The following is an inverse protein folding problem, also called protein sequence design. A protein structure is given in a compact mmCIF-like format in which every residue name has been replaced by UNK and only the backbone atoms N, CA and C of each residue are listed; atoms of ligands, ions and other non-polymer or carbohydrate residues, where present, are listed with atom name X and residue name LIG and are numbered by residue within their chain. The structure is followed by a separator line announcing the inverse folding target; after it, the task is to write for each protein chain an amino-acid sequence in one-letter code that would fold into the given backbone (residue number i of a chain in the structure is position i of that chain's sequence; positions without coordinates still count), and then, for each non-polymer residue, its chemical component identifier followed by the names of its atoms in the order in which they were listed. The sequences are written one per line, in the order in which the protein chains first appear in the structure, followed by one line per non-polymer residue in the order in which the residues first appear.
data_IF_150528332169
#
_entry.id   IF_150528332169
#
_cell.length_a   1.000
_cell.length_b   1.000
_cell.length_c   1.000
_cell.angle_alpha   90.00
_cell.angle_beta   90.00
_cell.angle_gamma   90.00
#
_symmetry.space_group_name_H-M   'P 1'
#
loop_
_entity.id
_entity.type
_entity.pdbx_description
1 polymer ?
#
# COMPACT_ATOMS: atom_id res chain seq x y z
N UNK A 1 -13.01 -26.76 -72.73
CA UNK A 1 -13.34 -27.95 -71.34
C UNK A 1 -11.87 -26.99 -70.70
N UNK A 2 -12.07 -26.00 -69.95
CA UNK A 2 -11.07 -25.58 -69.18
C UNK A 2 -11.16 -26.11 -67.62
N UNK A 3 -10.12 -26.57 -67.05
CA UNK A 3 -10.58 -27.69 -65.96
C UNK A 3 -9.89 -26.97 -64.91
N UNK A 4 -10.78 -25.88 -64.24
CA UNK A 4 -10.38 -25.56 -62.65
C UNK A 4 -10.15 -26.37 -61.78
N UNK A 5 -8.08 -25.74 -61.80
CA UNK A 5 -7.84 -26.59 -60.76
C UNK A 5 -8.07 -25.82 -58.56
N UNK A 6 -8.43 -26.85 -57.82
CA UNK A 6 -8.95 -26.41 -56.68
C UNK A 6 -7.82 -25.95 -55.72
N UNK A 7 -8.16 -24.77 -55.63
CA UNK A 7 -6.78 -24.37 -54.70
C UNK A 7 -7.10 -25.35 -52.96
N UNK A 8 -6.27 -26.02 -52.65
CA UNK A 8 -5.47 -26.48 -51.57
C UNK A 8 -5.60 -25.16 -50.36
N UNK A 9 -6.84 -25.89 -49.22
CA UNK A 9 -6.83 -25.11 -47.92
C UNK A 9 -6.00 -25.43 -47.10
N UNK A 10 -4.72 -25.05 -47.18
CA UNK A 10 -3.95 -25.39 -45.81
C UNK A 10 -3.94 -25.07 -44.67
N UNK A 11 -4.48 -26.21 -44.05
CA UNK A 11 -4.84 -26.87 -42.78
C UNK A 11 -3.40 -26.65 -41.78
N UNK A 12 -3.24 -25.25 -41.07
CA UNK A 12 -1.91 -25.25 -40.43
C UNK A 12 -2.35 -25.78 -39.20
N UNK A 13 -1.42 -27.10 -39.38
CA UNK A 13 -1.23 -27.84 -37.89
C UNK A 13 -1.13 -27.18 -36.87
N UNK A 14 -0.91 -26.79 -35.78
CA UNK A 14 -0.78 -26.80 -34.04
C UNK A 14 0.69 -26.67 -33.93
N UNK A 15 1.13 -25.36 -33.63
CA UNK A 15 3.01 -25.65 -33.82
C UNK A 15 2.96 -25.34 -32.71
N UNK A 16 3.57 -26.53 -32.07
CA UNK A 16 3.78 -26.52 -30.43
C UNK A 16 5.26 -25.99 -30.26
N UNK A 17 4.96 -25.35 -28.59
CA UNK A 17 6.19 -24.55 -29.07
C UNK A 17 6.67 -25.09 -27.30
N UNK A 18 8.38 -25.28 -26.96
CA UNK A 18 9.03 -25.28 -25.70
C UNK A 18 9.47 -24.07 -25.22
N UNK A 19 8.67 -23.86 -23.91
CA UNK A 19 9.59 -22.79 -22.94
C UNK A 19 10.24 -23.07 -21.78
N UNK A 20 11.64 -22.82 -21.84
CA UNK A 20 12.38 -22.97 -20.90
C UNK A 20 12.97 -21.46 -19.95
N UNK A 21 13.06 -21.28 -18.87
CA UNK A 21 12.95 -20.74 -17.38
C UNK A 21 13.67 -19.16 -17.96
N UNK A 22 14.35 -19.72 -18.66
CA UNK A 22 15.22 -18.08 -19.45
C UNK A 22 14.83 -17.65 -20.12
N UNK A 23 13.77 -18.32 -21.32
CA UNK A 23 13.47 -17.46 -22.63
C UNK A 23 12.07 -16.67 -22.77
N UNK A 24 11.99 -15.42 -22.52
CA UNK A 24 10.25 -14.52 -22.17
C UNK A 24 9.85 -15.20 -23.51
N UNK A 25 8.25 -15.67 -23.44
CA UNK A 25 7.42 -15.20 -24.63
C UNK A 25 6.96 -13.95 -24.73
N UNK A 26 7.37 -13.04 -25.69
CA UNK A 26 6.37 -12.07 -25.67
C UNK A 26 4.69 -12.35 -26.26
N UNK A 27 3.79 -11.32 -25.56
CA UNK A 27 2.57 -11.63 -25.93
C UNK A 27 1.99 -10.53 -26.64
N UNK A 28 2.39 -10.38 -27.95
CA UNK A 28 2.20 -8.92 -28.71
C UNK A 28 1.46 -8.79 -30.41
N UNK A 29 1.22 -10.36 -30.02
CA UNK A 29 0.38 -10.88 -31.47
C UNK A 29 -1.53 -11.59 -31.38
N UNK A 30 -2.18 -10.42 -31.22
CA UNK A 30 -3.16 -10.64 -31.32
C UNK A 30 -4.40 -12.15 -32.07
N UNK A 31 -3.64 -12.45 -33.00
CA UNK A 31 -4.05 -13.08 -34.03
C UNK A 31 -3.68 -14.77 -33.21
N UNK A 32 -2.90 -14.77 -32.44
CA UNK A 32 -2.74 -16.11 -31.97
C UNK A 32 -2.84 -15.99 -29.55
N UNK A 33 -3.28 -17.40 -29.95
CA UNK A 33 -3.50 -17.55 -28.67
C UNK A 33 -2.15 -18.54 -27.93
N UNK A 34 -2.32 -19.07 -27.00
CA UNK A 34 -1.38 -20.25 -26.76
C UNK A 34 -1.76 -20.80 -25.26
N UNK A 35 -1.76 -21.92 -25.59
CA UNK A 35 -2.68 -22.60 -24.22
C UNK A 35 -1.59 -23.77 -23.80
N UNK A 36 -1.12 -23.60 -22.21
CA UNK A 36 0.01 -24.40 -21.99
C UNK A 36 -0.83 -25.88 -22.01
N UNK A 37 0.03 -26.95 -22.67
CA UNK A 37 -0.17 -28.30 -22.05
C UNK A 37 0.25 -29.01 -20.75
N UNK A 38 1.57 -28.64 -20.73
CA UNK A 38 2.64 -29.31 -19.16
C UNK A 38 3.23 -28.20 -18.91
N UNK A 39 3.63 -28.39 -17.83
CA UNK A 39 4.22 -27.44 -16.80
C UNK A 39 3.42 -26.18 -16.30
N UNK A 40 4.10 -24.84 -16.05
CA UNK A 40 3.57 -23.36 -15.55
C UNK A 40 4.17 -22.53 -16.36
N UNK A 41 3.70 -21.53 -16.36
CA UNK A 41 4.05 -20.42 -16.92
C UNK A 41 3.75 -19.04 -15.90
N UNK A 42 4.71 -18.13 -15.87
CA UNK A 42 4.46 -17.01 -14.80
C UNK A 42 4.38 -16.09 -15.95
N UNK A 43 3.35 -14.53 -15.38
CA UNK A 43 3.10 -13.54 -16.19
C UNK A 43 3.73 -12.46 -15.63
N UNK A 44 4.79 -11.74 -15.86
CA UNK A 44 5.30 -10.52 -15.84
C UNK A 44 4.77 -9.41 -16.16
N UNK A 45 4.44 -8.46 -15.65
CA UNK A 45 4.56 -6.87 -16.34
C UNK A 45 6.01 -6.45 -16.31
N UNK A 46 6.06 -5.80 -17.17
CA UNK A 46 7.93 -4.88 -17.77
C UNK A 46 7.66 -4.35 -18.31
N UNK A 47 8.75 -2.70 -17.07
CA UNK A 47 8.75 -1.82 -18.34
C UNK A 47 9.63 -2.16 -20.05
N UNK A 48 9.18 -1.26 -20.79
CA UNK A 48 9.65 -1.66 -22.04
C UNK A 48 10.76 0.11 -22.47
N UNK A 49 11.38 0.60 -22.74
CA UNK A 49 12.34 1.64 -22.91
C UNK A 49 13.20 1.08 -23.77
N UNK A 50 12.95 2.09 -25.19
CA UNK A 50 13.30 1.82 -26.37
C UNK A 50 13.34 0.04 -27.44
N UNK A 51 12.58 -0.47 -26.84
CA UNK A 51 12.19 -1.80 -27.35
C UNK A 51 12.67 -2.80 -26.24
N UNK A 52 13.48 -2.49 -25.17
CA UNK A 52 14.29 -3.44 -24.30
C UNK A 52 13.21 -3.41 -22.86
N UNK A 53 13.62 -4.39 -22.29
CA UNK A 53 12.89 -4.66 -21.07
C UNK A 53 13.63 -4.05 -20.29
N UNK A 54 13.50 -2.89 -19.06
CA UNK A 54 14.45 -2.58 -18.29
C UNK A 54 13.63 -2.24 -16.95
N UNK A 55 14.08 -2.48 -15.78
CA UNK A 55 13.32 -2.42 -14.68
C UNK A 55 13.31 -3.71 -13.84
N UNK A 56 12.51 -3.47 -12.80
CA UNK A 56 11.82 -4.86 -11.95
C UNK A 56 10.70 -5.40 -12.79
N UNK A 57 10.65 -6.67 -12.70
CA UNK A 57 9.74 -7.13 -13.40
C UNK A 57 8.65 -7.85 -12.08
N UNK A 58 7.16 -7.02 -12.30
CA UNK A 58 6.38 -6.93 -11.12
C UNK A 58 5.29 -8.31 -12.06
N UNK A 59 5.20 -9.79 -10.95
CA UNK A 59 4.78 -10.82 -11.22
C UNK A 59 2.99 -10.16 -11.23
N UNK A 60 2.28 -11.04 -12.15
CA UNK A 60 1.40 -10.78 -12.19
C UNK A 60 0.41 -12.35 -12.06
N UNK A 61 0.52 -13.06 -12.20
CA UNK A 61 -0.04 -14.93 -12.16
C UNK A 61 0.36 -15.72 -12.46
N UNK A 62 0.69 -16.66 -12.33
CA UNK A 62 0.58 -18.35 -12.75
C UNK A 62 -0.48 -18.77 -13.61
N UNK A 63 -0.22 -19.72 -15.14
CA UNK A 63 -0.88 -20.02 -16.07
C UNK A 63 -0.95 -21.47 -16.23
N UNK A 64 -1.59 -22.16 -15.65
CA UNK A 64 -1.53 -23.96 -15.71
C UNK A 64 -1.89 -24.40 -17.02
N UNK A 65 -1.55 -26.07 -16.65
CA UNK A 65 -2.38 -26.62 -17.76
C UNK A 65 -3.69 -26.73 -18.44
N UNK A 66 -3.92 -26.45 -19.94
CA UNK A 66 -5.71 -26.14 -19.99
C UNK A 66 -6.04 -24.86 -20.07
N UNK A 67 -5.19 -23.87 -19.36
CA UNK A 67 -5.49 -22.09 -19.86
C UNK A 67 -5.00 -21.72 -20.73
N UNK A 68 -5.33 -20.59 -21.05
CA UNK A 68 -4.71 -19.71 -22.35
C UNK A 68 -3.96 -18.49 -22.07
N UNK A 69 -2.91 -18.41 -22.85
CA UNK A 69 -2.31 -17.10 -22.72
C UNK A 69 -2.72 -16.35 -23.61
N UNK A 70 -3.44 -14.87 -23.77
CA UNK A 70 -3.96 -13.93 -24.81
C UNK A 70 -2.80 -13.42 -24.90
N UNK A 71 -2.48 -12.52 -26.31
CA UNK A 71 -1.46 -11.24 -26.04
C UNK A 71 -2.41 -10.13 -25.66
N UNK A 72 -1.26 -9.65 -24.76
CA UNK A 72 -1.97 -8.03 -24.17
C UNK A 72 -0.99 -7.03 -24.72
N UNK A 73 -1.46 -6.17 -25.78
CA UNK A 73 -0.83 -5.07 -26.10
C UNK A 73 -1.15 -3.51 -25.75
N UNK A 74 -0.36 -2.44 -25.74
CA UNK A 74 -0.52 -1.34 -24.76
C UNK A 74 -0.43 -0.62 -26.33
N UNK A 75 -1.49 -0.24 -25.84
CA UNK A 75 -1.94 0.74 -27.60
C UNK A 75 -1.49 2.57 -27.28
N UNK A 76 -0.89 2.68 -26.15
CA UNK A 76 -0.45 3.92 -25.54
C UNK A 76 0.79 4.58 -26.37
N UNK A 77 0.67 5.96 -26.41
CA UNK A 77 2.11 6.50 -26.60
C UNK A 77 2.74 6.74 -25.26
N UNK A 78 3.97 6.14 -25.58
CA UNK A 78 5.08 6.08 -24.35
C UNK A 78 4.36 7.33 -23.06
N UNK A 79 4.88 6.52 -22.18
CA UNK A 79 4.24 6.97 -20.61
C UNK A 79 4.76 8.27 -20.29
N UNK A 80 5.87 8.77 -20.80
CA UNK A 80 6.71 9.44 -21.05
C UNK A 80 7.63 10.13 -22.42
N UNK A 81 8.15 11.33 -22.57
CA UNK A 81 9.31 11.38 -23.38
C UNK A 81 10.80 10.57 -24.01
N UNK A 82 10.64 9.99 -22.93
CA UNK A 82 11.54 8.78 -23.02
C UNK A 82 11.31 7.29 -23.65
N UNK A 83 9.82 7.55 -24.22
CA UNK A 83 9.41 5.84 -24.93
C UNK A 83 9.26 4.66 -24.09
N UNK A 84 8.63 4.67 -23.23
CA UNK A 84 8.49 3.84 -22.04
C UNK A 84 6.98 3.39 -21.88
N UNK A 85 7.11 2.07 -22.29
CA UNK A 85 5.66 1.82 -22.18
C UNK A 85 5.86 0.00 -21.47
N UNK A 86 4.16 0.26 -20.89
CA UNK A 86 4.16 -1.19 -19.92
C UNK A 86 3.71 -2.45 -21.31
N UNK A 87 4.20 -3.35 -21.03
CA UNK A 87 3.79 -4.45 -21.56
C UNK A 87 4.33 -5.84 -20.81
N UNK A 88 3.23 -6.88 -20.68
CA UNK A 88 3.63 -8.71 -20.15
C UNK A 88 4.44 -9.66 -21.64
N UNK A 89 4.94 -10.30 -20.71
CA UNK A 89 5.52 -11.60 -20.94
C UNK A 89 5.44 -12.35 -19.91
N UNK A 90 5.75 -13.87 -21.04
CA UNK A 90 5.32 -15.11 -20.15
C UNK A 90 6.85 -15.66 -20.22
N UNK A 91 7.13 -16.37 -18.91
CA UNK A 91 8.24 -16.82 -19.09
C UNK A 91 7.70 -18.45 -18.33
N UNK A 92 8.24 -19.48 -18.50
CA UNK A 92 8.54 -20.69 -18.07
C UNK A 92 9.26 -21.05 -16.91
N UNK A 93 7.65 -21.65 -15.64
CA UNK A 93 8.36 -21.37 -14.17
C UNK A 93 9.28 -22.74 -14.17
N UNK A 94 8.79 -24.07 -15.09
CA UNK A 94 9.05 -25.33 -15.34
C UNK A 94 9.13 -25.27 -16.80
N UNK A 95 10.21 -26.51 -17.02
CA UNK A 95 9.79 -26.71 -18.99
C UNK A 95 8.72 -27.07 -19.60
N UNK A 96 7.95 -26.10 -19.94
CA UNK A 96 6.71 -26.12 -20.30
C UNK A 96 6.75 -26.13 -21.76
N UNK A 97 5.45 -26.72 -22.22
CA UNK A 97 5.02 -26.85 -23.61
C UNK A 97 3.80 -26.23 -23.65
N UNK A 98 3.49 -25.31 -24.68
CA UNK A 98 2.88 -24.56 -25.33
C UNK A 98 2.37 -25.13 -26.72
N UNK A 99 0.71 -24.84 -26.70
CA UNK A 99 0.43 -25.24 -28.43
C UNK A 99 0.24 -24.02 -28.66
N UNK A 100 0.46 -23.62 -29.65
CA UNK A 100 -0.14 -22.17 -30.50
C UNK A 100 -1.06 -22.77 -31.61
N UNK A 101 -2.71 -21.45 -30.79
CA UNK A 101 -3.84 -21.52 -31.86
C UNK A 101 -3.96 -20.04 -32.81
N UNK A 102 -4.18 -20.09 -33.91
CA UNK A 102 -4.43 -19.22 -34.43
C UNK A 102 -6.11 -18.71 -34.19
N UNK A 103 -6.66 -17.49 -33.70
CA UNK A 103 -8.13 -17.48 -32.80
C UNK A 103 -9.03 -17.41 -34.09
N UNK A 104 -8.82 -17.45 -35.50
CA UNK A 104 -9.55 -17.91 -36.13
C UNK A 104 -10.10 -19.17 -36.60
N UNK A 105 -9.35 -19.65 -36.15
CA UNK A 105 -8.89 -21.68 -35.58
C UNK A 105 -10.19 -21.68 -34.72
N UNK A 106 -10.75 -20.86 -34.16
CA UNK A 106 -11.65 -21.29 -32.43
C UNK A 106 -12.85 -20.96 -32.61
N UNK A 107 -13.83 -21.88 -32.48
CA UNK A 107 -15.47 -21.46 -32.30
C UNK A 107 -15.30 -20.39 -31.05
N UNK A 108 -16.41 -19.83 -31.41
CA UNK A 108 -17.19 -19.02 -30.19
C UNK A 108 -17.05 -19.88 -28.29
N UNK A 109 -17.68 -20.86 -28.77
CA UNK A 109 -17.68 -21.29 -27.29
C UNK A 109 -16.01 -22.08 -26.91
N UNK A 110 -15.27 -22.32 -27.91
CA UNK A 110 -14.35 -22.54 -27.40
C UNK A 110 -13.48 -21.30 -26.56
N UNK A 111 -13.58 -20.21 -27.34
CA UNK A 111 -13.32 -19.11 -26.74
C UNK A 111 -13.84 -18.61 -25.90
N UNK A 112 -14.68 -19.08 -25.38
CA UNK A 112 -15.77 -18.34 -24.03
C UNK A 112 -15.24 -19.38 -22.95
N UNK A 113 -14.32 -20.26 -23.33
CA UNK A 113 -13.90 -21.42 -22.08
C UNK A 113 -12.73 -21.32 -21.95
N UNK A 114 -11.90 -20.30 -22.82
CA UNK A 114 -10.47 -19.76 -22.87
C UNK A 114 -10.52 -18.26 -21.89
N UNK A 115 -11.16 -17.45 -22.22
CA UNK A 115 -11.82 -16.03 -21.52
C UNK A 115 -11.92 -15.70 -20.45
N UNK A 116 -13.12 -16.72 -20.24
CA UNK A 116 -13.43 -16.12 -18.45
C UNK A 116 -12.36 -16.72 -17.45
N UNK A 117 -11.51 -17.80 -17.59
CA UNK A 117 -10.45 -17.90 -16.56
C UNK A 117 -9.37 -17.37 -16.77
N UNK A 118 -8.95 -16.77 -17.94
CA UNK A 118 -8.30 -15.56 -18.31
C UNK A 118 -8.78 -14.04 -17.43
N UNK A 119 -10.28 -13.97 -17.63
CA UNK A 119 -10.22 -12.56 -17.10
C UNK A 119 -10.92 -12.80 -15.27
N UNK A 120 -10.32 -14.07 -14.86
CA UNK A 120 -10.80 -14.24 -13.64
C UNK A 120 -9.40 -14.26 -12.91
N UNK A 121 -8.38 -14.23 -13.46
CA UNK A 121 -6.98 -14.51 -13.12
C UNK A 121 -6.11 -12.73 -12.93
N UNK A 122 -6.76 -11.78 -14.21
CA UNK A 122 -6.76 -10.88 -14.41
C UNK A 122 -7.27 -9.88 -12.71
N UNK A 123 -8.43 -10.44 -12.46
CA UNK A 123 -9.26 -9.85 -11.44
C UNK A 123 -8.36 -10.21 -10.00
N UNK A 124 -7.23 -11.39 -9.87
CA UNK A 124 -6.81 -11.67 -8.78
C UNK A 124 -5.64 -11.06 -8.44
N UNK A 125 -4.83 -9.99 -9.70
CA UNK A 125 -3.45 -9.71 -9.28
C UNK A 125 -3.17 -8.62 -7.66
N UNK A 126 -2.46 -8.85 -7.26
CA UNK A 126 -2.10 -8.46 -6.26
C UNK A 126 -2.21 -7.08 -6.38
N UNK A 127 -2.61 -5.95 -5.42
CA UNK A 127 -2.44 -4.36 -5.03
C UNK A 127 -3.40 -3.88 -6.07
N UNK A 128 -4.41 -4.53 -6.37
CA UNK A 128 -5.48 -3.97 -7.38
C UNK A 128 -6.81 -3.21 -6.26
N UNK A 129 -7.23 -2.60 -6.76
CA UNK A 129 -7.91 -1.78 -5.85
C UNK A 129 -9.17 -1.90 -5.57
N UNK A 130 -9.13 -2.75 -4.41
CA UNK A 130 -10.57 -2.90 -3.57
C UNK A 130 -11.73 -2.01 -3.67
N UNK A 131 -12.87 -2.47 -3.75
CA UNK A 131 -14.14 -1.88 -3.30
C UNK A 131 -14.56 -1.22 -2.06
N UNK A 132 -14.34 0.03 -1.42
CA UNK A 132 -15.03 0.43 0.29
C UNK A 132 -16.19 -0.52 0.13
N UNK A 133 -17.19 -0.18 -0.81
CA UNK A 133 -18.38 -0.67 -0.67
C UNK A 133 -18.92 -1.26 -1.49
N UNK A 134 -20.20 -2.78 -1.78
CA UNK A 134 -20.15 -2.65 -2.98
C UNK A 134 -22.60 -2.97 -2.59
N UNK A 135 -22.61 -1.84 -3.83
CA UNK A 135 -24.03 -2.41 -3.76
C UNK A 135 -24.79 -3.13 -4.47
N UNK A 136 -25.83 -3.82 -3.09
CA UNK A 136 -26.65 -4.94 -3.98
C UNK A 136 -27.72 -4.25 -4.51
N UNK A 137 -27.32 -4.96 -6.00
CA UNK A 137 -27.87 -4.84 -7.38
C UNK A 137 -28.21 -6.02 -7.66
N UNK A 138 -29.73 -5.71 -8.13
CA UNK A 138 -30.05 -6.67 -8.95
C UNK A 138 -29.26 -7.07 -10.13
N UNK A 139 -29.47 -8.45 -10.36
CA UNK A 139 -28.88 -8.68 -12.19
C UNK A 139 -30.03 -9.53 -12.84
N UNK A 140 -30.25 -8.30 -13.47
CA UNK A 140 -31.18 -8.48 -14.72
C UNK A 140 -30.74 -8.39 -16.15
N UNK A 141 -31.86 -8.51 -17.19
CA UNK A 141 -31.08 -7.76 -18.80
C UNK A 141 -30.62 -6.12 -18.49
N UNK A 142 -31.16 -5.49 -17.68
CA UNK A 142 -30.76 -3.91 -17.47
C UNK A 142 -29.69 -3.70 -15.88
N UNK A 143 -28.84 -3.59 -15.74
CA UNK A 143 -27.77 -3.11 -14.24
C UNK A 143 -28.50 -1.61 -14.89
N UNK A 144 -28.98 -0.77 -13.56
CA UNK A 144 -29.12 0.80 -13.30
C UNK A 144 -28.30 1.23 -12.61
N UNK A 145 -27.23 1.95 -11.99
CA UNK A 145 -26.48 2.67 -11.89
C UNK A 145 -27.01 3.93 -10.93
N UNK A 146 -26.61 4.36 -9.93
CA UNK A 146 -26.84 5.86 -9.55
C UNK A 146 -25.64 6.63 -9.49
N UNK A 147 -25.34 7.57 -9.61
CA UNK A 147 -24.00 8.43 -9.13
C UNK A 147 -23.12 7.38 -8.42
N UNK A 148 -21.66 7.17 -8.01
CA UNK A 148 -21.31 6.90 -6.44
C UNK A 148 -21.91 5.29 -6.53
N UNK A 149 -22.76 4.55 -7.04
CA UNK A 149 -22.99 3.25 -6.68
C UNK A 149 -21.79 2.22 -7.31
N UNK A 150 -21.16 1.37 -6.74
CA UNK A 150 -20.12 0.47 -7.25
C UNK A 150 -21.17 -0.87 -7.41
N UNK A 151 -20.97 -0.96 -8.68
CA UNK A 151 -21.27 -2.16 -9.33
C UNK A 151 -19.83 -3.41 -9.10
N UNK A 152 -20.30 -4.72 -8.88
CA UNK A 152 -19.00 -6.10 -8.78
C UNK A 152 -20.33 -7.26 -9.17
N UNK A 153 -19.48 -8.36 -10.14
CA UNK A 153 -20.10 -9.52 -10.14
C UNK A 153 -20.49 -10.08 -9.59
N UNK A 154 -21.45 -11.04 -9.27
CA UNK A 154 -21.52 -12.50 -8.12
C UNK A 154 -20.15 -13.04 -8.12
N UNK A 155 -20.23 -14.22 -6.96
CA UNK A 155 -19.23 -15.08 -7.06
C UNK A 155 -19.05 -16.09 -8.45
N UNK A 156 -18.10 -16.18 -8.79
CA UNK A 156 -17.59 -17.04 -10.15
C UNK A 156 -18.34 -17.06 -11.46
N UNK A 157 -18.80 -15.63 -11.57
CA UNK A 157 -19.31 -15.19 -12.73
C UNK A 157 -18.25 -13.98 -13.40
N UNK A 158 -18.66 -14.25 -15.12
CA UNK A 158 -18.41 -12.92 -16.07
C UNK A 158 -19.85 -12.38 -16.52
N UNK A 159 -20.03 -11.22 -16.23
CA UNK A 159 -20.98 -10.18 -16.77
C UNK A 159 -20.42 -9.73 -18.02
N UNK A 160 -21.20 -9.59 -19.25
CA UNK A 160 -20.45 -8.75 -20.26
C UNK A 160 -21.66 -7.52 -20.47
N UNK A 161 -21.05 -6.40 -20.54
CA UNK A 161 -21.67 -5.09 -19.90
C UNK A 161 -21.96 -4.17 -21.08
N UNK A 162 -23.09 -3.92 -21.75
CA UNK A 162 -23.12 -3.01 -23.15
C UNK A 162 -23.94 -2.17 -22.39
N UNK A 163 -22.79 -0.48 -23.02
CA UNK A 163 -23.33 0.43 -22.09
C UNK A 163 -24.23 1.04 -22.81
N UNK A 164 -25.61 1.66 -22.54
CA UNK A 164 -26.05 2.62 -23.19
C UNK A 164 -25.75 4.21 -23.18
N UNK A 165 -25.58 5.06 -21.87
CA UNK A 165 -25.27 6.23 -21.32
C UNK A 165 -24.72 6.11 -20.41
N UNK A 166 -23.57 6.85 -20.16
CA UNK A 166 -23.28 7.50 -18.82
C UNK A 166 -21.81 7.36 -18.81
N UNK A 167 -21.32 7.12 -17.42
CA UNK A 167 -19.72 6.85 -17.29
C UNK A 167 -19.61 6.45 -16.01
N UNK A 168 -18.66 5.24 -15.99
CA UNK A 168 -18.17 4.74 -15.21
C UNK A 168 -16.82 4.90 -14.81
N UNK A 169 -16.05 4.95 -13.56
CA UNK A 169 -14.95 4.51 -13.55
C UNK A 169 -13.86 3.36 -13.19
N UNK A 170 -13.54 2.63 -13.86
CA UNK A 170 -12.76 1.34 -13.37
C UNK A 170 -11.73 1.62 -12.22
N UNK A 171 -11.93 0.12 -11.43
CA UNK A 171 -11.10 0.43 -10.13
C UNK A 171 -11.40 1.85 -9.84
N UNK A 172 -12.02 2.27 -9.66
CA UNK A 172 -12.72 3.87 -8.91
C UNK A 172 -11.63 4.85 -9.55
N UNK A 173 -10.64 4.76 -10.57
CA UNK A 173 -9.86 5.08 -10.92
C UNK A 173 -10.09 5.94 -12.26
N UNK A 174 -9.57 5.05 -13.61
CA UNK A 174 -10.10 5.23 -14.73
C UNK A 174 -11.54 5.33 -15.58
N UNK A 175 -11.92 6.50 -16.12
CA UNK A 175 -12.61 7.10 -16.51
C UNK A 175 -13.16 5.97 -17.68
N UNK A 176 -14.64 5.29 -17.44
CA UNK A 176 -14.67 4.77 -19.08
C UNK A 176 -16.13 5.87 -19.44
N UNK A 177 -16.09 6.37 -20.78
CA UNK A 177 -17.38 7.10 -21.28
C UNK A 177 -18.43 5.86 -22.04
N UNK A 178 -19.58 5.86 -21.70
CA UNK A 178 -20.57 4.59 -22.08
C UNK A 178 -21.55 4.95 -22.92
N UNK A 179 -21.71 4.79 -24.34
CA UNK A 179 -22.23 5.39 -25.48
C UNK A 179 -23.34 3.51 -25.80
N UNK A 180 -24.23 4.19 -26.64
CA UNK A 180 -24.79 2.99 -27.09
C UNK A 180 -24.05 2.08 -28.06
N UNK A 181 -23.14 2.80 -28.62
CA UNK A 181 -22.12 2.61 -29.98
C UNK A 181 -20.82 1.38 -28.86
N UNK A 182 -20.78 1.45 -27.97
CA UNK A 182 -20.01 1.36 -26.96
C UNK A 182 -19.59 -0.46 -27.27
N UNK A 183 -18.39 -0.87 -27.51
CA UNK A 183 -18.15 -2.47 -27.53
C UNK A 183 -18.07 -2.79 -26.21
N UNK A 184 -19.06 -4.49 -25.88
CA UNK A 184 -19.30 -4.94 -24.43
C UNK A 184 -17.89 -4.33 -24.13
N UNK A 185 -18.17 -4.41 -22.54
CA UNK A 185 -16.91 -4.83 -21.35
C UNK A 185 -17.17 -5.99 -20.26
N UNK A 186 -16.07 -6.82 -20.60
CA UNK A 186 -16.19 -8.58 -20.00
C UNK A 186 -16.16 -7.44 -18.13
N UNK A 187 -16.86 -8.06 -17.29
CA UNK A 187 -16.78 -7.49 -15.85
C UNK A 187 -16.45 -9.06 -15.45
N UNK A 188 -15.36 -9.59 -14.72
CA UNK A 188 -15.64 -10.87 -13.90
C UNK A 188 -15.68 -10.20 -12.21
N UNK A 189 -15.79 -11.38 -11.99
CA UNK A 189 -15.64 -11.59 -10.38
C UNK A 189 -13.88 -10.97 -9.81
N UNK A 190 -13.96 -10.26 -9.00
CA UNK A 190 -12.98 -9.43 -8.53
C UNK A 190 -12.73 -8.32 -9.15
N UNK A 191 -13.37 -7.76 -10.40
CA UNK A 191 -13.47 -6.51 -11.04
C UNK A 191 -14.75 -5.66 -10.93
N UNK A 192 -14.63 -4.64 -10.39
CA UNK A 192 -15.53 -3.47 -10.05
C UNK A 192 -15.91 -2.19 -10.53
N UNK A 193 -16.56 -1.43 -10.53
CA UNK A 193 -16.90 -0.90 -11.74
C UNK A 193 -17.65 0.74 -10.73
N UNK A 194 -17.52 1.75 -10.83
CA UNK A 194 -18.10 2.79 -10.15
C UNK A 194 -19.20 3.74 -11.00
N UNK A 195 -20.17 4.33 -10.73
CA UNK A 195 -20.73 5.17 -11.32
C UNK A 195 -20.63 6.14 -11.45
N UNK A 196 -19.94 7.37 -12.71
CA UNK A 196 -20.10 8.96 -11.98
C UNK A 196 -21.18 9.70 -12.31
N UNK A 197 -22.03 9.16 -13.31
CA UNK A 197 -23.41 9.28 -13.76
C UNK A 197 -24.35 8.12 -13.88
N UNK A 198 -25.83 8.81 -13.90
CA UNK A 198 -26.34 7.97 -14.00
C UNK A 198 -26.28 7.15 -15.19
N UNK A 199 -26.32 5.54 -14.71
CA UNK A 199 -25.66 4.46 -16.05
C UNK A 199 -26.53 3.33 -16.03
N UNK A 200 -26.68 3.01 -17.37
CA UNK A 200 -27.21 1.49 -17.66
C UNK A 200 -26.78 0.91 -18.37
N UNK A 201 -26.76 -0.69 -18.40
CA UNK A 201 -25.65 -1.11 -18.54
C UNK A 201 -26.94 -2.73 -19.25
N UNK A 202 -27.07 -3.02 -20.60
CA UNK A 202 -27.30 -4.14 -20.97
C UNK A 202 -26.73 -5.66 -20.71
N UNK A 203 -27.09 -6.45 -19.98
CA UNK A 203 -26.48 -8.07 -19.76
C UNK A 203 -26.44 -8.52 -20.69
N UNK A 204 -25.57 -9.26 -21.28
CA UNK A 204 -25.19 -10.26 -22.53
C UNK A 204 -24.80 -11.40 -21.95
N UNK A 205 -25.30 -12.56 -21.83
CA UNK A 205 -24.71 -14.06 -21.25
C UNK A 205 -24.41 -14.67 -22.92
N UNK A 206 -23.37 -14.93 -22.25
CA UNK A 206 -22.05 -15.50 -23.09
C UNK A 206 -23.01 -16.70 -24.13
N UNK A 207 -23.95 -17.31 -23.93
CA UNK A 207 -24.42 -18.41 -25.03
C UNK A 207 -25.26 -17.67 -26.06
N UNK A 208 -25.25 -16.42 -26.01
CA UNK A 208 -25.75 -15.45 -27.09
C UNK A 208 -25.01 -15.01 -28.04
N UNK A 209 -23.56 -15.13 -27.97
CA UNK A 209 -22.70 -14.48 -28.06
C UNK A 209 -22.48 -15.24 -29.75
N UNK A 210 -22.62 -14.65 -31.00
CA UNK A 210 -22.23 -15.30 -32.27
C UNK A 210 -20.88 -14.42 -32.90
N UNK A 211 -20.15 -13.85 -32.48
CA UNK A 211 -19.01 -13.07 -33.20
C UNK A 211 -18.04 -12.85 -32.11
N UNK A 212 -17.02 -13.60 -32.49
CA UNK A 212 -15.79 -13.99 -32.11
C UNK A 212 -14.95 -12.20 -31.97
N UNK A 213 -15.39 -11.66 -32.73
CA UNK A 213 -14.63 -10.14 -33.11
C UNK A 213 -15.12 -9.38 -31.81
N UNK A 214 -16.46 -9.64 -31.89
CA UNK A 214 -17.19 -8.61 -30.37
C UNK A 214 -16.11 -8.71 -29.01
N UNK A 215 -16.27 -10.37 -28.87
CA UNK A 215 -15.89 -11.47 -27.48
C UNK A 215 -14.09 -10.43 -27.47
N UNK A 216 -13.36 -10.65 -28.21
CA UNK A 216 -11.88 -10.03 -28.53
C UNK A 216 -11.86 -8.70 -28.38
N UNK A 217 -12.73 -7.81 -28.92
CA UNK A 217 -12.86 -6.59 -28.30
C UNK A 217 -13.23 -6.02 -27.00
N UNK A 218 -13.91 -6.44 -26.41
CA UNK A 218 -13.95 -6.40 -25.54
C UNK A 218 -13.20 -6.89 -23.88
N UNK A 219 -12.56 -7.89 -24.71
CA UNK A 219 -11.28 -8.77 -23.74
C UNK A 219 -10.04 -7.65 -24.20
N UNK A 220 -9.82 -7.26 -25.53
CA UNK A 220 -8.95 -6.00 -25.53
C UNK A 220 -9.13 -4.46 -24.66
N UNK A 221 -10.53 -4.35 -24.43
CA UNK A 221 -11.17 -3.42 -23.57
C UNK A 221 -10.47 -3.45 -22.25
N UNK A 222 -10.85 -4.75 -21.66
CA UNK A 222 -10.16 -5.06 -19.69
C UNK A 222 -8.49 -5.25 -20.02
N UNK A 223 -7.77 -5.42 -21.27
CA UNK A 223 -6.38 -5.65 -20.72
C UNK A 223 -6.26 -4.30 -20.94
N UNK A 224 -6.65 -3.19 -21.90
CA UNK A 224 -6.00 -1.95 -21.90
C UNK A 224 -6.46 -1.29 -20.78
N UNK A 225 -7.65 -1.49 -19.78
CA UNK A 225 -7.85 -1.03 -18.43
C UNK A 225 -7.02 -1.85 -17.27
N UNK A 226 -7.05 -3.10 -17.51
CA UNK A 226 -5.91 -3.88 -16.68
C UNK A 226 -4.39 -3.20 -16.30
N UNK A 227 -3.58 -3.04 -17.52
CA UNK A 227 -2.40 -2.53 -17.74
C UNK A 227 -2.30 -0.93 -17.28
N UNK A 228 -3.37 0.31 -17.22
CA UNK A 228 -3.62 1.57 -16.66
C UNK A 228 -3.64 0.96 -15.42
N UNK A 229 -4.10 0.19 -14.54
CA UNK A 229 -4.67 -0.42 -13.50
C UNK A 229 -3.08 -0.99 -12.78
N UNK A 230 -1.96 -1.45 -13.32
CA UNK A 230 -1.11 -2.07 -12.89
C UNK A 230 -0.19 -0.69 -13.09
N UNK A 231 -0.14 0.16 -13.86
CA UNK A 231 0.44 1.51 -13.97
C UNK A 231 0.24 2.45 -12.97
N UNK A 232 -0.88 2.57 -12.54
CA UNK A 232 -0.79 3.12 -11.27
C UNK A 232 -1.04 2.50 -9.56
N UNK A 233 -0.59 1.72 -9.70
CA UNK A 233 0.01 0.59 -8.51
C UNK A 233 1.26 0.66 -8.81
N UNK A 234 2.20 0.54 -9.59
CA UNK A 234 3.83 1.27 -9.75
C UNK A 234 3.82 2.59 -9.19
N UNK A 235 3.01 3.54 -9.80
CA UNK A 235 3.13 4.52 -9.54
C UNK A 235 2.98 5.05 -8.12
N UNK A 236 1.88 4.29 -7.12
CA UNK A 236 1.18 4.57 -6.17
C UNK A 236 2.55 3.67 -5.06
N UNK A 237 3.12 2.87 -5.31
CA UNK A 237 4.42 2.08 -4.42
C UNK A 237 5.47 2.99 -4.49
N UNK A 238 6.34 3.04 -5.53
CA UNK A 238 7.02 4.19 -5.50
C UNK A 238 6.77 5.45 -4.47
N UNK A 239 5.31 6.33 -5.07
CA UNK A 239 5.25 7.57 -3.91
C UNK A 239 5.20 7.40 -2.42
N UNK A 240 4.58 5.97 -2.29
CA UNK A 240 4.64 5.62 -0.62
C UNK A 240 6.30 5.05 -0.15
N UNK A 241 6.82 4.75 -0.50
CA UNK A 241 8.56 4.06 -0.20
C UNK A 241 9.23 5.45 -0.54
N UNK A 242 8.67 6.42 -0.82
CA UNK A 242 9.52 7.79 -1.18
C UNK A 242 8.74 8.60 0.55
N UNK A 243 7.68 8.72 0.82
CA UNK A 243 7.25 8.72 1.79
C UNK A 243 7.66 8.14 3.17
N UNK A 244 7.88 6.82 3.06
CA UNK A 244 8.18 6.07 4.25
C UNK A 244 10.19 6.40 4.19
N UNK A 245 10.56 6.58 3.63
CA UNK A 245 12.39 7.08 3.21
C UNK A 245 12.13 8.86 3.76
N UNK A 246 11.55 9.15 3.29
CA UNK A 246 11.53 10.42 4.00
C UNK A 246 10.99 10.53 5.51
N UNK A 247 9.95 9.87 6.16
CA UNK A 247 10.21 9.77 7.39
C UNK A 247 11.19 8.67 8.19
N UNK A 248 11.72 8.38 7.81
CA UNK A 248 12.68 7.78 8.68
C UNK A 248 13.96 8.29 8.47
N UNK A 249 14.00 9.50 7.13
CA UNK A 249 15.17 10.44 7.56
C UNK A 249 14.82 11.20 8.93
N UNK A 250 13.75 12.12 8.24
CA UNK A 250 13.15 12.36 10.16
C UNK A 250 13.13 12.54 11.19
N UNK A 251 13.32 11.08 11.37
CA UNK A 251 13.25 10.12 12.89
C UNK A 251 14.19 10.47 12.85
N UNK A 252 15.56 9.47 11.91
CA UNK A 252 16.82 9.62 12.05
C UNK A 252 17.79 10.90 12.44
N UNK A 253 17.48 12.05 11.79
CA UNK A 253 17.44 12.82 12.19
C UNK A 253 17.48 13.69 13.74
N UNK A 254 16.20 13.68 14.04
CA UNK A 254 15.76 13.93 15.32
C UNK A 254 16.10 13.18 16.44
N UNK A 255 16.71 11.53 16.41
CA UNK A 255 17.62 11.19 17.04
C UNK A 255 18.96 10.93 17.39
N UNK A 256 19.36 11.60 15.86
CA UNK A 256 21.26 12.14 16.07
C UNK A 256 20.96 13.41 16.66
N UNK A 257 20.16 14.70 16.92
CA UNK A 257 20.04 15.72 17.35
C UNK A 257 20.16 15.33 18.74
N UNK A 258 19.08 14.52 19.20
CA UNK A 258 19.38 14.45 21.03
C UNK A 258 20.20 13.28 21.30
N UNK A 259 20.55 12.63 20.68
CA UNK A 259 22.28 11.52 21.06
C UNK A 259 23.42 12.98 21.19
N UNK A 260 23.17 13.64 19.92
CA UNK A 260 24.11 15.22 20.40
C UNK A 260 24.18 15.91 21.23
N UNK A 261 22.59 16.30 21.59
CA UNK A 261 22.58 17.09 23.15
C UNK A 261 23.22 16.64 24.09
N UNK A 262 22.99 14.94 24.43
CA UNK A 262 22.62 14.30 25.46
C UNK A 262 24.47 14.40 25.61
N UNK A 263 24.86 14.26 24.47
CA UNK A 263 26.72 14.17 24.63
C UNK A 263 27.30 15.57 25.30
N UNK A 264 27.10 16.47 24.36
CA UNK A 264 27.02 17.70 24.56
C UNK A 264 26.68 18.08 26.47
N UNK A 265 25.62 17.74 26.96
CA UNK A 265 25.46 17.87 28.27
C UNK A 265 26.03 17.28 29.31
N UNK A 266 27.29 16.29 28.86
CA UNK A 266 28.44 15.34 29.76
C UNK A 266 29.54 16.16 29.51
N UNK A 267 29.42 16.58 28.33
CA UNK A 267 31.04 17.73 28.26
C UNK A 267 31.04 18.98 28.57
N UNK A 268 30.12 19.68 29.07
CA UNK A 268 30.22 20.76 29.56
C UNK A 268 29.86 20.86 31.10
N UNK A 269 30.39 21.86 31.89
CA UNK A 269 30.43 21.92 32.75
C UNK A 269 29.59 23.14 33.21
N UNK A 270 28.17 23.08 33.79
CA UNK A 270 27.62 24.01 33.77
C UNK A 270 28.39 25.34 34.70
N UNK A 271 28.15 26.63 34.12
CA UNK A 271 29.03 27.56 35.12
C UNK A 271 27.76 27.60 36.60
N UNK A 272 28.10 27.17 37.46
CA UNK A 272 27.45 27.33 38.70
C UNK A 272 28.04 29.04 38.87
N UNK A 273 26.72 30.11 38.40
CA UNK A 273 26.95 31.47 38.92
C UNK A 273 25.90 32.02 38.23
N UNK A 274 24.69 32.32 39.07
CA UNK A 274 23.39 33.27 38.40
C UNK A 274 22.11 32.09 38.02
N UNK A 275 21.98 31.18 38.94
CA UNK A 275 20.34 30.66 39.29
C UNK A 275 19.78 31.35 40.21
N UNK A 276 18.51 31.92 40.03
CA UNK A 276 17.58 32.45 40.94
C UNK A 276 17.56 31.06 42.35
N UNK A 277 17.33 31.59 43.18
CA UNK A 277 17.22 30.42 44.76
C UNK A 277 15.99 29.65 44.34
N UNK A 278 14.89 29.88 43.49
CA UNK A 278 13.77 28.79 43.41
C UNK A 278 14.17 28.06 42.62
N UNK A 279 14.87 27.95 41.43
CA UNK A 279 15.86 27.19 40.88
C UNK A 279 16.81 25.85 41.00
N UNK A 280 17.54 26.61 42.29
CA UNK A 280 18.09 25.84 43.11
C UNK A 280 17.57 25.17 44.16
N UNK A 281 16.67 25.61 44.18
CA UNK A 281 15.65 24.93 45.59
C UNK A 281 14.92 23.17 44.46
N UNK A 282 14.10 24.06 43.30
CA UNK A 282 13.48 22.53 43.03
C UNK A 282 14.58 21.75 42.25
N UNK A 283 15.80 21.81 42.04
CA UNK A 283 16.70 20.67 41.47
C UNK A 283 16.80 20.09 42.21
N UNK A 284 17.75 20.84 43.55
CA UNK A 284 17.78 20.28 45.25
C UNK A 284 16.36 19.06 45.19
N UNK A 285 14.99 19.74 45.07
CA UNK A 285 13.86 18.80 45.74
C UNK A 285 13.56 17.99 44.60
N UNK A 286 14.03 17.63 43.61
CA UNK A 286 14.18 16.85 42.40
C UNK A 286 15.15 15.70 42.61
N UNK A 287 16.33 16.01 43.03
CA UNK A 287 17.06 14.95 43.02
C UNK A 287 16.75 14.12 44.91
N UNK A 288 16.44 14.48 45.53
CA UNK A 288 15.09 13.69 46.91
C UNK A 288 14.22 13.06 45.97
N UNK A 289 13.32 13.78 45.54
CA UNK A 289 11.72 13.08 44.44
C UNK A 289 12.45 12.06 43.89
N UNK A 290 13.45 12.07 42.87
CA UNK A 290 13.54 10.57 41.92
C UNK A 290 14.07 9.67 43.03
N UNK A 291 14.71 9.99 44.37
CA UNK A 291 15.22 8.89 45.01
C UNK A 291 13.96 8.13 45.57
N UNK A 292 12.94 9.08 46.41
CA UNK A 292 11.41 8.38 46.99
C UNK A 292 10.43 8.06 45.68
N UNK A 293 11.16 7.84 43.62
CA UNK A 293 10.13 7.91 42.84
C UNK A 293 9.18 8.52 42.77
N UNK A 294 9.36 10.01 43.20
CA UNK A 294 8.35 10.94 43.48
C UNK A 294 8.94 11.99 42.04
N UNK A 295 7.96 12.62 41.36
CA UNK A 295 8.20 13.62 40.65
C UNK A 295 7.95 14.60 41.19
N UNK A 296 8.88 15.58 41.18
CA UNK A 296 8.42 17.11 42.04
C UNK A 296 8.32 18.36 40.83
N UNK A 297 7.44 18.91 41.16
CA UNK A 297 6.49 19.54 40.43
C UNK A 297 6.97 21.36 40.71
N UNK A 298 7.14 22.22 39.26
CA UNK A 298 7.12 23.76 40.02
C UNK A 298 6.15 24.31 40.44
N UNK A 299 5.93 25.18 41.51
CA UNK A 299 4.94 26.03 42.02
C UNK A 299 3.99 26.46 40.84
N UNK A 300 2.91 26.36 41.04
CA UNK A 300 2.06 27.11 40.00
C UNK A 300 1.65 28.66 39.81
N UNK A 301 1.82 29.25 39.13
CA UNK A 301 2.37 30.77 38.46
C UNK A 301 1.25 31.47 39.08
N UNK A 302 0.08 30.89 39.74
CA UNK A 302 -1.33 31.77 39.36
C UNK A 302 -2.09 31.71 40.71
N UNK A 303 -0.77 31.47 42.12
CA UNK A 303 -1.31 31.89 43.19
C UNK A 303 -0.18 32.65 43.91
N UNK A 304 -1.19 34.30 44.85
CA UNK A 304 -0.74 35.09 45.19
C UNK A 304 0.53 34.74 46.11
N UNK A 305 1.95 35.35 45.71
CA UNK A 305 3.27 35.85 46.00
C UNK A 305 3.20 35.80 47.61
N UNK A 306 2.34 36.17 48.26
CA UNK A 306 1.98 36.35 49.50
C UNK A 306 1.26 35.75 50.77
N UNK A 307 0.57 34.61 49.69
CA UNK A 307 -0.17 33.53 50.68
C UNK A 307 0.90 32.15 50.88
N UNK A 308 1.60 31.92 50.46
CA UNK A 308 2.95 30.99 50.78
C UNK A 308 4.12 31.72 51.24
N UNK A 309 4.36 31.45 52.54
CA UNK A 309 5.61 32.44 53.17
C UNK A 309 7.02 31.41 52.70
N UNK A 310 6.71 30.53 52.47
CA UNK A 310 8.35 29.45 52.30
C UNK A 310 7.74 28.66 50.59
N UNK A 311 8.85 28.90 49.91
CA UNK A 311 8.92 28.21 48.68
C UNK A 311 8.74 26.80 48.68
N UNK A 312 9.68 26.26 49.58
CA UNK A 312 9.63 24.49 49.64
C UNK A 312 7.98 23.98 49.95
N UNK A 313 7.63 24.91 50.61
CA UNK A 313 5.43 24.35 51.32
C UNK A 313 5.15 24.48 49.55
N UNK A 314 5.40 25.41 48.77
CA UNK A 314 4.76 25.63 47.13
C UNK A 314 4.93 24.70 46.39
N UNK A 315 6.39 23.96 46.22
CA UNK A 315 6.92 22.54 45.47
C UNK A 315 6.33 21.95 46.31
N UNK A 316 6.02 21.25 47.55
CA UNK A 316 5.44 20.41 47.78
C UNK A 316 3.73 20.00 47.77
N UNK A 317 3.65 21.27 47.96
CA UNK A 317 1.83 21.50 47.90
C UNK A 317 1.49 20.83 46.24
N UNK A 318 2.53 22.03 44.86
CA UNK A 318 2.37 21.78 43.49
C UNK A 318 2.60 19.99 43.46
N UNK A 319 3.46 19.52 44.00
CA UNK A 319 3.76 17.62 44.00
C UNK A 319 3.00 17.35 44.91
N UNK A 320 1.58 17.64 45.66
CA UNK A 320 1.43 16.84 46.35
C UNK A 320 1.25 15.97 47.79
N UNK A 321 2.72 16.57 48.00
CA UNK A 321 3.63 15.81 49.09
C UNK A 321 3.25 16.66 50.74
N UNK A 322 3.31 15.95 51.38
CA UNK A 322 2.96 16.60 52.65
C UNK A 322 4.88 16.17 53.79
N UNK A 323 4.98 17.73 53.76
CA UNK A 323 6.33 18.41 54.56
C UNK A 323 6.52 17.80 56.23
N UNK A 324 7.25 17.45 56.15
CA UNK A 324 7.82 17.22 57.71
C UNK A 324 9.08 17.77 58.39
N UNK A 325 9.11 18.71 59.22
CA UNK A 325 10.61 19.12 59.89
C UNK A 325 11.18 18.13 60.56
N UNK A 326 12.67 17.64 60.82
CA UNK A 326 12.80 16.48 61.34
C UNK A 326 13.98 17.77 62.28
N UNK A 327 14.68 17.34 63.55
CA UNK A 327 15.87 17.78 63.46
C UNK A 327 16.81 16.65 63.89
N UNK A 328 17.94 16.93 62.96
CA UNK A 328 19.40 16.08 62.43
C UNK A 328 19.99 16.48 63.78
N UNK A 329 19.63 15.12 65.24
CA UNK A 329 20.62 14.95 66.17
C UNK A 329 21.39 14.06 66.41
N UNK A 330 23.04 14.32 66.95
CA UNK A 330 23.80 13.11 66.86
C UNK A 330 24.33 12.31 65.91
N UNK A 331 24.77 11.73 65.72
CA UNK A 331 24.67 10.42 64.64
C UNK A 331 24.10 10.46 63.80
N UNK A 332 23.25 11.50 63.29
CA UNK A 332 22.02 11.21 62.55
C UNK A 332 21.90 10.41 61.10
N UNK A 333 23.52 11.01 60.64
CA UNK A 333 23.72 9.91 59.45
C UNK A 333 24.00 8.44 59.42
N UNK A 334 23.75 7.93 60.52
CA UNK A 334 24.13 6.49 60.78
C UNK A 334 22.59 5.97 61.14
N UNK A 335 21.51 6.40 60.68
CA UNK A 335 20.51 5.71 60.97
C UNK A 335 19.49 6.53 59.64
N UNK A 336 18.60 5.11 59.41
CA UNK A 336 17.69 5.36 58.29
C UNK A 336 16.35 6.52 58.63
N UNK A 337 16.56 7.51 58.09
CA UNK A 337 15.52 8.69 57.62
C UNK A 337 14.89 8.95 56.27
N UNK A 338 15.47 8.24 55.42
CA UNK A 338 15.12 8.36 53.65
C UNK A 338 16.06 9.32 52.85
N UNK A 339 15.71 10.18 52.28
CA UNK A 339 16.12 11.45 51.02
C UNK A 339 15.70 12.79 51.44
N UNK A 340 16.34 13.27 52.48
CA UNK A 340 16.23 14.55 52.86
C UNK A 340 16.67 15.73 52.24
N UNK A 341 15.48 16.83 52.02
CA UNK A 341 15.97 18.25 52.09
C UNK A 341 16.56 18.78 53.30
N UNK A 342 17.85 19.27 53.06
CA UNK A 342 18.01 20.18 54.18
C UNK A 342 18.99 21.86 54.14
N UNK A 343 19.12 22.84 54.66
CA UNK A 343 19.53 24.14 54.55
C UNK A 343 20.97 24.00 54.89
N UNK A 344 22.13 24.17 54.53
CA UNK A 344 23.56 24.83 54.78
C UNK A 344 23.46 26.21 56.03
N UNK A 345 24.32 26.03 57.23
CA UNK A 345 24.30 27.03 58.35
C UNK A 345 24.61 28.05 57.59
N UNK A 346 25.97 28.20 56.76
CA UNK A 346 26.26 29.12 56.17
C UNK A 346 25.11 29.43 54.75
N UNK A 347 24.60 30.65 54.38
CA UNK A 347 24.29 31.14 53.77
C UNK A 347 22.38 30.62 53.27
N UNK A 348 22.20 29.41 53.88
CA UNK A 348 20.87 28.97 53.64
C UNK A 348 20.25 28.37 52.50
N UNK A 349 21.21 27.33 51.82
CA UNK A 349 21.38 27.24 50.65
C UNK A 349 20.73 25.82 51.20
N UNK A 350 19.64 25.29 49.63
CA UNK A 350 19.41 23.75 50.08
C UNK A 350 20.38 23.13 49.53
N UNK A 351 20.35 21.47 50.09
CA UNK A 351 20.68 20.70 49.99
C UNK A 351 20.12 19.56 49.92
N UNK A 352 20.17 18.19 49.19
CA UNK A 352 19.98 16.89 48.91
C UNK A 352 20.78 15.90 49.87
N UNK A 353 20.39 15.61 50.96
CA UNK A 353 20.56 14.42 51.44
C UNK A 353 20.28 13.10 50.92
N UNK A 354 21.26 12.40 50.50
CA UNK A 354 20.58 10.89 49.87
C UNK A 354 21.17 9.76 50.38
N UNK A 355 20.64 8.82 50.79
CA UNK A 355 21.26 7.51 51.37
C UNK A 355 21.71 6.62 50.26
N UNK A 356 23.67 6.08 50.62
CA UNK A 356 24.29 5.57 49.74
C UNK A 356 23.91 4.25 49.82
N UNK A 357 23.26 3.29 50.83
CA UNK A 357 23.10 2.09 50.67
C UNK A 357 22.48 1.52 52.27
N UNK A 358 21.10 1.39 52.33
CA UNK A 358 20.80 0.76 53.76
C UNK A 358 21.34 1.22 55.08
N UNK A 359 20.13 2.51 55.45
CA UNK A 359 20.28 3.04 56.44
C UNK A 359 22.00 4.37 56.78
N UNK A 360 22.44 4.74 55.96
CA UNK A 360 23.40 5.38 56.04
C UNK A 360 23.44 6.31 54.41
N UNK A 361 24.40 7.67 55.19
CA UNK A 361 23.81 8.93 54.07
C UNK A 361 25.46 8.87 53.99
#
# INVERSE_FOLDING_TARGET
MTGTKPSTMTSTEPSTKKLQGNLPLRLNDPSVIWIVQRGAIALFAVTIVKGTPEGERRYLFDINPGEAVFSITSNYPALNDRSESLSVIAIAVEPSELIERAVSDLTVPDLILLVEPWLHRLAQVEGLPKPDFTSAIAIDRFISLDPHQIFQPPAATVLWLQGQAGGVQWYGADRITLTAESDLLPLATGMWISATHPTQFETHSLDQFQSTDRLLKGLNQVHHFFLRSIEHIAAQEIQTDFSRFQARQKISRLVTQTALQDLVSLLLPHPADQFANGDHLLRVAGAVGRTMGVAMKPPLEAEDPTRMKNPLEAIAYASQLRLRRIVLRDKWWQKDGGPIVAFTQEGQHPVALIPVAGDHY
#
